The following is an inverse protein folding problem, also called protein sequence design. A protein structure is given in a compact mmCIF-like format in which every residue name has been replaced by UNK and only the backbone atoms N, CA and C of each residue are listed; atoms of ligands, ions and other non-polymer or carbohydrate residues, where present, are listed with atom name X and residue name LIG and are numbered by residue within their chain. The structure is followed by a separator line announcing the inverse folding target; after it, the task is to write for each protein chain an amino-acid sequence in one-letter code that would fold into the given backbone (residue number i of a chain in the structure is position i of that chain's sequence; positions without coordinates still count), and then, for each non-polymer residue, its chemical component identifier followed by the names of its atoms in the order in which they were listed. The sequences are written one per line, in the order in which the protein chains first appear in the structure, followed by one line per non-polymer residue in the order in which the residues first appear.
data_IF_266388258898
#
_entry.id   IF_266388258898
#
_cell.length_a   1.000
_cell.length_b   1.000
_cell.length_c   1.000
_cell.angle_alpha   90.00
_cell.angle_beta   90.00
_cell.angle_gamma   90.00
#
_symmetry.space_group_name_H-M   'P 1'
#
loop_
_entity.id
_entity.type
_entity.pdbx_description
1 polymer ?
#
# COMPACT_ATOMS: atom_id res chain seq x y z
N UNK A 1 42.44 15.50 -4.10
CA UNK A 1 41.24 16.51 -4.34
C UNK A 1 40.50 16.68 -5.79
N UNK A 2 39.26 16.16 -6.32
CA UNK A 2 39.17 16.32 -7.58
C UNK A 2 38.74 17.65 -7.96
N UNK A 3 39.25 18.47 -8.68
CA UNK A 3 38.97 19.66 -9.65
C UNK A 3 37.39 19.29 -10.64
N UNK A 4 36.70 19.11 -9.66
CA UNK A 4 35.32 19.38 -11.31
C UNK A 4 35.25 20.94 -12.07
N UNK A 5 35.93 20.87 -13.10
CA UNK A 5 35.99 22.08 -14.22
C UNK A 5 34.43 21.97 -14.48
N UNK A 6 33.48 22.89 -14.13
CA UNK A 6 32.40 22.89 -14.53
C UNK A 6 32.18 24.11 -15.56
N UNK A 7 32.41 23.81 -16.94
CA UNK A 7 32.23 24.38 -18.30
C UNK A 7 30.69 25.31 -17.97
N UNK A 8 30.55 26.73 -17.12
CA UNK A 8 30.01 27.64 -17.39
C UNK A 8 29.40 28.18 -18.41
N UNK A 9 27.97 27.17 -18.82
CA UNK A 9 27.70 27.91 -20.60
C UNK A 9 27.11 29.19 -19.96
N UNK A 10 27.82 30.03 -20.43
CA UNK A 10 27.40 31.51 -20.03
C UNK A 10 25.52 31.50 -21.53
N UNK A 11 24.35 31.08 -21.33
CA UNK A 11 23.80 31.49 -22.33
C UNK A 11 23.14 33.18 -22.19
N UNK A 12 24.05 34.35 -22.05
CA UNK A 12 23.46 35.05 -22.08
C UNK A 12 22.59 35.88 -23.42
N UNK A 13 21.54 35.26 -23.52
CA UNK A 13 20.91 35.71 -24.06
C UNK A 13 20.00 36.94 -23.79
N UNK A 14 19.88 38.30 -24.48
CA UNK A 14 19.97 39.23 -24.37
C UNK A 14 17.84 39.32 -24.17
N UNK A 15 17.49 38.55 -23.73
CA UNK A 15 15.81 38.82 -23.25
C UNK A 15 15.83 39.82 -22.12
N UNK A 16 14.89 40.56 -22.06
CA UNK A 16 14.63 41.16 -21.32
C UNK A 16 14.08 39.80 -19.89
N UNK A 17 14.35 40.37 -18.58
CA UNK A 17 14.45 39.59 -17.86
C UNK A 17 12.28 40.13 -17.38
N UNK A 18 11.54 39.12 -17.25
CA UNK A 18 10.54 39.80 -16.51
C UNK A 18 10.31 40.00 -15.13
N UNK A 19 9.96 41.19 -15.07
CA UNK A 19 10.19 41.76 -13.59
C UNK A 19 8.40 41.06 -12.86
N UNK A 20 8.98 40.21 -11.35
CA UNK A 20 7.53 39.66 -10.87
C UNK A 20 7.98 39.67 -9.22
N UNK A 21 6.61 40.27 -8.64
CA UNK A 21 6.17 40.22 -7.40
C UNK A 21 6.46 38.57 -6.92
N UNK A 22 7.51 38.35 -5.75
CA UNK A 22 7.86 37.15 -4.97
C UNK A 22 6.47 37.13 -3.73
N UNK A 23 5.67 35.86 -4.13
CA UNK A 23 4.74 35.12 -3.37
C UNK A 23 4.91 35.40 -1.80
N UNK A 24 5.87 35.09 -1.50
CA UNK A 24 6.12 35.01 0.20
C UNK A 24 6.79 36.31 0.49
N UNK A 25 7.72 37.32 0.10
CA UNK A 25 8.03 38.42 0.47
C UNK A 25 7.62 39.92 -0.24
N UNK A 26 6.85 39.47 -1.27
CA UNK A 26 6.56 40.64 -2.00
C UNK A 26 7.31 41.38 -2.54
N UNK A 27 8.94 41.28 -2.62
CA UNK A 27 9.93 42.06 -3.31
C UNK A 27 9.66 41.57 -4.80
N UNK A 28 10.34 42.63 -5.72
CA UNK A 28 9.96 42.47 -7.26
C UNK A 28 11.30 41.83 -7.21
N UNK A 29 11.43 41.16 -8.06
CA UNK A 29 12.56 39.74 -8.50
C UNK A 29 13.17 40.02 -10.33
N UNK A 30 14.16 40.46 -10.86
CA UNK A 30 14.14 39.43 -12.03
C UNK A 30 13.82 38.29 -12.02
N UNK A 31 12.98 37.93 -13.21
CA UNK A 31 12.59 35.84 -13.16
C UNK A 31 13.61 35.86 -14.06
N UNK A 32 14.55 34.40 -13.98
CA UNK A 32 14.84 33.93 -14.81
C UNK A 32 14.36 32.75 -15.82
N UNK A 33 13.27 32.52 -15.56
CA UNK A 33 11.89 31.33 -16.29
C UNK A 33 10.42 32.32 -15.80
N UNK A 34 9.56 31.78 -16.65
CA UNK A 34 7.98 32.73 -16.45
C UNK A 34 7.32 31.62 -15.68
N UNK A 35 7.74 30.29 -15.09
CA UNK A 35 7.18 30.02 -14.08
C UNK A 35 7.45 30.20 -12.87
N UNK A 36 8.55 31.33 -12.77
CA UNK A 36 9.37 31.40 -11.28
C UNK A 36 8.39 32.45 -11.07
N UNK A 37 7.94 31.70 -9.22
CA UNK A 37 6.84 32.63 -8.60
C UNK A 37 7.81 33.64 -7.31
N UNK A 38 8.63 32.90 -6.91
CA UNK A 38 9.32 33.22 -5.59
C UNK A 38 10.71 33.76 -5.94
N UNK A 39 11.38 34.87 -5.29
CA UNK A 39 12.61 35.16 -5.30
C UNK A 39 13.74 34.52 -4.99
N UNK A 40 15.18 34.67 -5.12
CA UNK A 40 16.20 33.55 -5.31
C UNK A 40 16.00 33.22 -3.65
N UNK A 41 15.54 34.25 -2.74
CA UNK A 41 16.30 33.60 -0.81
C UNK A 41 14.97 32.88 -1.29
N UNK A 42 13.99 33.52 -1.10
CA UNK A 42 12.45 32.72 -0.76
C UNK A 42 12.37 31.23 -1.73
N UNK A 43 12.94 30.75 -2.60
CA UNK A 43 12.94 30.28 -3.67
C UNK A 43 14.14 28.95 -3.09
N UNK A 44 15.17 29.20 -2.20
CA UNK A 44 16.08 28.72 -1.64
C UNK A 44 15.62 27.90 -0.04
N UNK A 45 14.87 28.60 0.77
CA UNK A 45 14.24 28.38 1.88
C UNK A 45 13.01 27.25 1.52
N UNK A 46 12.38 27.38 0.55
CA UNK A 46 11.18 26.81 -0.01
C UNK A 46 12.03 25.12 -0.18
N UNK A 47 13.05 25.30 -0.88
CA UNK A 47 13.93 24.21 -1.10
C UNK A 47 14.26 23.05 -0.65
N UNK A 48 14.70 23.74 1.15
CA UNK A 48 15.25 22.91 1.48
C UNK A 48 14.26 22.50 2.68
N UNK A 49 12.94 22.38 2.44
CA UNK A 49 12.02 21.65 3.57
C UNK A 49 11.54 20.74 2.42
N UNK A 50 11.94 19.52 3.31
CA UNK A 50 11.78 17.98 2.43
C UNK A 50 10.55 17.93 2.15
N UNK A 51 9.76 17.78 0.99
CA UNK A 51 9.11 17.28 0.43
C UNK A 51 8.11 16.15 1.22
N UNK A 52 7.36 16.10 2.23
CA UNK A 52 7.21 15.14 2.85
C UNK A 52 6.74 13.51 1.75
N UNK A 53 7.83 12.67 2.13
CA UNK A 53 7.90 11.60 0.80
C UNK A 53 6.33 11.17 1.21
N UNK A 54 5.46 11.51 0.10
CA UNK A 54 4.11 10.51 -0.01
C UNK A 54 4.02 9.52 0.26
N UNK A 55 4.00 8.65 1.22
CA UNK A 55 4.31 7.34 1.37
C UNK A 55 2.61 6.69 1.08
N UNK A 56 2.68 6.16 -0.07
CA UNK A 56 0.61 6.08 -0.27
C UNK A 56 0.88 4.55 0.37
N UNK A 57 -0.26 3.89 1.40
CA UNK A 57 -0.12 3.19 2.06
C UNK A 57 -0.14 1.72 0.65
N UNK A 58 0.20 1.01 1.44
CA UNK A 58 0.35 -0.19 0.33
C UNK A 58 -0.91 -0.76 -0.14
N UNK A 59 -1.49 -0.85 -1.28
CA UNK A 59 -3.00 -1.67 -1.23
C UNK A 59 -3.01 -3.00 -0.79
N UNK A 60 -4.15 -3.30 -0.77
CA UNK A 60 -4.87 -4.58 -0.18
C UNK A 60 -4.55 -5.36 -0.28
N UNK A 61 -3.62 -6.92 -0.20
CA UNK A 61 -3.37 -7.89 -0.85
C UNK A 61 -4.43 -8.44 -1.06
N UNK A 62 -4.95 -8.80 -2.63
CA UNK A 62 -5.74 -9.43 -3.28
C UNK A 62 -5.97 -11.21 -2.71
N UNK A 63 -6.93 -11.22 -2.55
CA UNK A 63 -7.41 -12.61 -1.90
C UNK A 63 -6.47 -13.61 -2.65
N UNK A 64 -6.37 -13.92 -3.59
CA UNK A 64 -5.55 -15.04 -4.40
C UNK A 64 -3.81 -15.16 -4.06
N UNK A 65 -3.74 -13.90 -4.08
CA UNK A 65 -2.52 -13.73 -3.35
C UNK A 65 -1.92 -13.87 -2.06
N UNK A 66 -3.01 -13.64 -1.12
CA UNK A 66 -2.92 -14.34 -0.12
C UNK A 66 -3.36 -15.74 -0.08
N UNK A 67 -3.88 -16.55 -0.57
CA UNK A 67 -4.12 -18.07 -1.10
C UNK A 67 -2.74 -18.62 -1.12
N UNK A 68 -2.17 -17.99 -2.50
CA UNK A 68 -1.10 -18.24 -2.86
C UNK A 68 0.05 -18.71 -2.26
N UNK A 69 0.42 -17.17 -1.17
CA UNK A 69 1.20 -17.46 0.36
C UNK A 69 1.11 -18.76 1.28
N UNK A 70 -0.37 -18.82 1.46
CA UNK A 70 -0.63 -19.86 2.30
C UNK A 70 -0.46 -21.07 2.16
N UNK A 71 -0.78 -21.67 0.29
CA UNK A 71 -0.27 -22.85 -0.16
C UNK A 71 1.59 -23.01 0.07
N UNK A 72 2.10 -22.01 -0.52
CA UNK A 72 3.77 -22.00 -0.46
C UNK A 72 4.17 -22.32 1.16
N UNK A 73 3.22 -21.35 2.10
CA UNK A 73 3.65 -21.25 3.44
C UNK A 73 3.85 -23.21 3.90
N UNK A 74 2.49 -24.17 3.06
CA UNK A 74 2.29 -25.16 3.61
C UNK A 74 3.30 -26.61 2.65
N UNK A 75 4.14 -25.53 1.79
CA UNK A 75 4.94 -26.50 1.01
C UNK A 75 3.75 -27.37 -0.04
N UNK A 76 2.85 -26.72 -0.25
CA UNK A 76 1.72 -27.65 -1.36
C UNK A 76 1.54 -26.80 -2.66
N UNK A 77 1.67 -27.26 -3.59
CA UNK A 77 0.77 -26.39 -4.83
C UNK A 77 -0.27 -25.90 -4.61
N UNK A 78 -0.91 -24.86 -5.01
CA UNK A 78 -2.02 -23.99 -4.42
C UNK A 78 -3.35 -24.51 -5.24
N UNK A 79 -3.21 -26.06 -5.99
CA UNK A 79 -4.56 -26.70 -6.55
C UNK A 79 -4.19 -28.02 -5.20
N UNK A 80 -3.36 -28.14 -4.97
CA UNK A 80 -3.69 -29.50 -3.91
C UNK A 80 -3.91 -28.67 -2.47
N UNK A 81 -4.09 -27.37 -2.01
CA UNK A 81 -4.06 -26.92 -0.84
C UNK A 81 -5.55 -27.00 -1.11
N UNK A 82 -6.15 -25.93 -2.09
CA UNK A 82 -7.28 -25.51 -2.53
C UNK A 82 -8.37 -26.39 -2.13
N UNK A 83 -8.05 -28.20 -3.12
CA UNK A 83 -8.68 -28.90 -2.74
C UNK A 83 -8.99 -29.95 -1.53
N UNK A 84 -8.05 -29.50 -0.72
CA UNK A 84 -7.45 -29.81 0.78
C UNK A 84 -8.49 -29.57 1.57
N UNK A 85 -8.96 -27.89 1.54
CA UNK A 85 -9.88 -27.22 1.93
C UNK A 85 -11.16 -27.09 1.43
N UNK A 86 -11.30 -27.77 0.78
CA UNK A 86 -12.81 -28.24 0.28
C UNK A 86 -13.15 -29.51 0.58
N UNK A 87 -12.10 -30.41 0.93
CA UNK A 87 -12.60 -31.82 1.79
C UNK A 87 -12.75 -31.51 2.60
N UNK A 88 -11.81 -30.58 3.64
CA UNK A 88 -11.60 -30.16 4.88
C UNK A 88 -13.19 -29.45 5.51
N UNK A 89 -13.73 -28.75 4.69
CA UNK A 89 -15.26 -27.80 4.92
C UNK A 89 -16.34 -29.03 4.40
N UNK A 90 -15.96 -30.11 3.46
CA UNK A 90 -17.43 -31.44 3.73
C UNK A 90 -17.23 -32.17 4.82
N UNK A 91 -15.64 -32.54 5.37
CA UNK A 91 -15.81 -33.47 6.18
C UNK A 91 -16.46 -32.48 7.70
N UNK A 92 -16.24 -31.29 7.78
CA UNK A 92 -16.73 -30.36 8.65
C UNK A 92 -17.93 -30.51 8.93
N UNK A 93 -18.94 -29.98 7.34
CA UNK A 93 -20.35 -30.23 7.22
C UNK A 93 -20.70 -31.71 8.27
N UNK A 94 -20.05 -32.85 7.09
CA UNK A 94 -20.67 -33.75 7.88
C UNK A 94 -20.78 -34.29 9.30
N UNK A 95 -19.85 -33.68 9.52
CA UNK A 95 -19.44 -33.73 11.36
C UNK A 95 -20.66 -33.01 11.88
N UNK A 96 -20.80 -32.09 11.60
CA UNK A 96 -21.92 -30.72 12.53
C UNK A 96 -23.66 -31.94 11.51
N UNK A 97 -23.36 -32.72 10.82
CA UNK A 97 -24.64 -33.35 10.64
C UNK A 97 -25.04 -34.39 11.46
N UNK A 98 -23.58 -35.22 11.48
CA UNK A 98 -23.99 -36.11 12.50
C UNK A 98 -24.08 -36.14 13.77
N UNK A 99 -23.41 -35.00 14.60
CA UNK A 99 -23.78 -34.57 15.59
C UNK A 99 -24.84 -33.62 16.06
N UNK A 100 -25.78 -33.71 15.01
CA UNK A 100 -27.16 -32.85 15.09
C UNK A 100 -27.89 -34.63 15.08
N UNK A 101 -27.81 -35.61 14.04
CA UNK A 101 -28.50 -36.12 14.36
C UNK A 101 -28.60 -37.30 15.56
N UNK A 102 -27.03 -37.45 15.95
CA UNK A 102 -26.76 -38.04 17.23
C UNK A 102 -27.61 -37.41 18.42
N UNK A 103 -27.90 -35.89 18.38
CA UNK A 103 -28.34 -35.28 19.36
C UNK A 103 -29.82 -35.20 19.28
N UNK A 104 -30.56 -35.60 18.28
CA UNK A 104 -32.13 -36.12 17.72
C UNK A 104 -32.60 -37.35 18.21
N UNK A 105 -31.87 -38.55 18.29
CA UNK A 105 -31.91 -40.01 18.54
C UNK A 105 -32.26 -39.32 20.34
N UNK A 106 -33.52 -39.73 20.03
CA UNK A 106 -34.38 -39.43 21.55
C UNK A 106 -33.10 -41.03 22.75
N UNK A 107 -33.04 -40.17 23.63
CA UNK A 107 -33.13 -41.22 24.79
C UNK A 107 -34.45 -42.13 25.32
N UNK A 108 -34.61 -42.42 24.04
CA UNK A 108 -35.22 -44.12 24.31
C UNK A 108 -34.41 -45.41 24.77
N UNK A 109 -34.09 -45.07 26.62
CA UNK A 109 -33.47 -46.16 27.23
C UNK A 109 -33.22 -45.47 28.31
N UNK A 110 -34.43 -44.84 29.46
CA UNK A 110 -34.31 -44.78 30.65
C UNK A 110 -35.77 -44.54 31.08
N UNK A 111 -36.46 -45.51 30.46
CA UNK A 111 -37.75 -45.58 30.89
C UNK A 111 -38.20 -46.81 31.41
N UNK A 112 -37.60 -48.18 31.56
CA UNK A 112 -38.08 -49.57 31.90
C UNK A 112 -37.09 -49.84 33.36
N UNK A 113 -37.84 -49.72 34.43
CA UNK A 113 -37.49 -50.19 35.30
C UNK A 113 -37.36 -49.35 37.06
N UNK A 114 -38.61 -49.33 37.38
CA UNK A 114 -38.67 -48.87 38.41
C UNK A 114 -39.95 -49.56 38.64
N UNK A 115 -40.00 -50.25 40.05
CA UNK A 115 -40.75 -51.42 40.82
C UNK A 115 -41.51 -51.37 41.53
#
# INVERSE_FOLDING_TARGET
MRSCAGTFRSTRGTGTMPMKVCIDCGTIFPAEHIGAKRCCLCAAKHGTEPTAEKVYPKPPVDDLTRDVRQADASGKSYGFWRAGLLLAKQKAREEMEVKKAQREQPREEKGEQEK
#
